data_IF_760592698465
#
_entry.id   IF_760592698465
#
_cell.length_a   1.000
_cell.length_b   1.000
_cell.length_c   1.000
_cell.angle_alpha   90.00
_cell.angle_beta   90.00
_cell.angle_gamma   90.00
#
_symmetry.space_group_name_H-M   'P 1'
#
loop_
_entity.id
_entity.type
_entity.pdbx_description
1 polymer ?
#
# COMPACT_ATOMS: atom_id res chain seq x y z
N UNK A 1 -43.55 -17.68 1.42
CA UNK A 1 -42.56 -17.50 2.44
C UNK A 1 -41.48 -17.56 1.65
N UNK A 2 -40.56 -16.61 1.45
CA UNK A 2 -39.23 -16.43 0.61
C UNK A 2 -38.24 -17.24 1.48
N UNK A 3 -37.31 -17.70 0.68
CA UNK A 3 -35.85 -18.92 1.17
C UNK A 3 -34.77 -18.29 0.03
N UNK A 4 -33.95 -16.95 0.46
CA UNK A 4 -32.96 -16.86 -0.15
C UNK A 4 -31.91 -17.80 0.09
N UNK A 5 -30.73 -18.11 -0.91
CA UNK A 5 -29.90 -18.99 -0.18
C UNK A 5 -28.66 -17.64 -0.75
N UNK A 6 -27.83 -17.82 1.02
CA UNK A 6 -27.34 -16.88 1.14
C UNK A 6 -25.70 -16.67 0.45
N UNK A 7 -25.29 -15.94 0.28
CA UNK A 7 -23.46 -15.65 -0.83
C UNK A 7 -22.72 -16.40 -0.01
N UNK A 8 -21.79 -17.22 -0.69
CA UNK A 8 -20.50 -16.93 -0.83
C UNK A 8 -19.79 -17.79 -0.02
N UNK A 9 -19.47 -19.09 0.23
CA UNK A 9 -18.34 -19.30 0.69
C UNK A 9 -17.25 -19.27 -0.49
N UNK A 10 -16.11 -18.72 -0.54
CA UNK A 10 -14.89 -19.53 -0.88
C UNK A 10 -14.02 -19.09 0.03
N UNK A 11 -13.85 -20.28 0.24
CA UNK A 11 -11.94 -20.83 0.81
C UNK A 11 -11.27 -20.96 -0.08
N UNK A 12 -10.22 -20.33 -0.20
CA UNK A 12 -9.00 -20.66 -0.84
C UNK A 12 -7.63 -20.21 0.48
N UNK A 13 -7.49 -21.37 0.94
CA UNK A 13 -6.18 -21.64 1.71
C UNK A 13 -5.03 -21.79 0.38
N UNK A 14 -3.72 -20.72 0.46
CA UNK A 14 -2.13 -20.84 0.12
C UNK A 14 -1.27 -20.05 0.46
N UNK A 15 -0.23 -20.20 0.89
CA UNK A 15 1.08 -19.61 1.69
C UNK A 15 0.96 -18.28 1.23
N UNK A 16 0.58 -17.66 2.68
CA UNK A 16 0.73 -15.90 1.90
C UNK A 16 0.72 -15.05 3.58
N UNK A 17 1.57 -14.20 3.59
CA UNK A 17 2.25 -13.09 4.21
C UNK A 17 0.87 -13.05 5.43
N UNK A 18 0.83 -13.09 6.71
CA UNK A 18 -0.06 -12.71 7.82
C UNK A 18 0.84 -11.66 8.77
N UNK A 19 1.20 -10.24 8.13
CA UNK A 19 1.22 -8.80 9.33
C UNK A 19 0.29 -8.41 9.55
N UNK A 20 0.20 -8.26 11.16
CA UNK A 20 -1.48 -7.15 11.81
C UNK A 20 -2.27 -8.17 11.60
N UNK A 21 -3.00 -8.58 12.70
CA UNK A 21 -4.28 -9.43 12.56
C UNK A 21 -5.05 -8.08 13.12
N UNK A 22 -5.95 -6.99 11.63
CA UNK A 22 -6.84 -6.42 11.25
C UNK A 22 -6.49 -5.38 10.62
N UNK A 23 -5.61 -5.41 10.23
CA UNK A 23 -5.36 -4.23 9.17
C UNK A 23 -5.42 -4.75 7.67
N UNK A 24 -6.46 -4.34 6.76
CA UNK A 24 -6.71 -4.60 5.52
C UNK A 24 -6.15 -2.77 4.67
N UNK A 25 -5.26 -3.34 3.71
CA UNK A 25 -4.89 -2.54 2.68
C UNK A 25 -4.66 -2.48 1.35
N UNK A 26 -4.82 -1.92 0.67
CA UNK A 26 -5.38 -1.99 -0.72
C UNK A 26 -4.45 -0.82 -1.22
N UNK A 27 -3.57 -0.74 -2.46
CA UNK A 27 -2.81 0.17 -2.68
C UNK A 27 -3.38 0.50 -4.28
N UNK A 28 -3.61 1.94 -4.31
CA UNK A 28 -4.48 2.21 -5.75
C UNK A 28 -3.72 3.48 -6.45
N UNK A 29 -4.19 3.45 -8.02
CA UNK A 29 -4.17 5.28 -8.30
C UNK A 29 -5.15 5.71 -8.89
N UNK A 30 -5.19 7.43 -7.82
CA UNK A 30 -6.29 7.68 -8.61
C UNK A 30 -5.79 9.70 -8.86
N UNK A 31 -7.03 10.33 -9.40
CA UNK A 31 -6.09 10.92 -10.81
C UNK A 31 -5.97 12.80 -9.36
N UNK A 32 -6.87 12.34 -8.36
CA UNK A 32 -7.09 13.24 -7.62
C UNK A 32 -7.58 12.83 -6.54
N UNK A 33 -7.43 13.74 -4.95
CA UNK A 33 -7.40 13.20 -3.72
C UNK A 33 -9.04 13.09 -3.80
N UNK A 34 -9.98 13.90 -4.12
CA UNK A 34 -11.51 13.53 -4.46
C UNK A 34 -11.99 12.29 -5.15
N UNK A 35 -10.95 12.22 -6.25
CA UNK A 35 -11.32 10.93 -6.63
C UNK A 35 -10.53 9.83 -5.89
N UNK A 36 -9.88 9.89 -5.11
CA UNK A 36 -9.10 8.31 -4.21
C UNK A 36 -10.33 8.96 -3.00
N UNK A 37 -10.62 10.10 -2.91
CA UNK A 37 -11.50 9.85 -1.50
C UNK A 37 -13.24 8.99 -1.28
N UNK A 38 -13.23 9.06 -2.55
CA UNK A 38 -14.56 8.20 -3.05
C UNK A 38 -14.37 6.57 -3.34
N UNK A 39 -12.88 5.84 -2.64
CA UNK A 39 -12.85 4.59 -2.90
C UNK A 39 -13.19 4.33 -1.40
N UNK A 40 -14.19 2.69 -1.23
CA UNK A 40 -14.89 2.72 -0.14
C UNK A 40 -14.32 0.89 -0.02
N UNK A 41 -14.45 0.32 0.88
CA UNK A 41 -14.20 -1.78 0.24
C UNK A 41 -14.81 -2.00 -0.51
N UNK A 42 -16.07 -1.70 -1.23
CA UNK A 42 -16.72 -2.16 -1.96
C UNK A 42 -16.91 -1.82 -3.44
N UNK A 43 -15.29 -0.56 -3.83
CA UNK A 43 -15.13 0.03 -4.75
C UNK A 43 -13.86 0.43 -5.15
N UNK A 44 -12.90 -0.46 -4.60
CA UNK A 44 -11.69 -0.60 -4.96
C UNK A 44 -11.56 -1.02 -5.64
N UNK A 45 -10.03 0.28 -6.92
CA UNK A 45 -10.22 -0.67 -8.52
C UNK A 45 -10.06 -1.79 -8.33
N UNK A 46 -10.20 -2.17 -9.30
CA UNK A 46 -9.78 -3.80 -10.15
C UNK A 46 -7.82 -3.45 -10.23
N UNK A 47 -7.55 -2.91 -10.02
CA UNK A 47 -5.95 -2.69 -10.55
C UNK A 47 -5.43 -2.34 -9.42
N UNK A 48 -5.84 -2.62 -8.12
CA UNK A 48 -5.16 -2.16 -6.88
C UNK A 48 -4.25 -3.27 -6.47
N UNK A 49 -3.26 -3.07 -5.59
CA UNK A 49 -2.60 -3.84 -4.86
C UNK A 49 -2.92 -4.26 -3.71
N UNK A 50 -3.26 -5.56 -3.51
CA UNK A 50 -3.20 -5.56 -1.69
C UNK A 50 -2.20 -5.85 -1.15
N UNK A 51 -1.84 -5.34 -0.14
CA UNK A 51 -0.51 -4.62 0.51
C UNK A 51 -0.62 -5.72 1.56
N UNK A 52 -1.41 -6.45 1.82
CA UNK A 52 -1.23 -7.58 2.78
C UNK A 52 -1.18 -7.03 4.38
N UNK A 53 -1.40 -6.07 5.07
CA UNK A 53 -1.46 -5.31 6.02
C UNK A 53 -0.29 -4.67 6.13
N UNK A 54 0.79 -4.26 5.08
CA UNK A 54 1.85 -3.26 4.67
C UNK A 54 0.92 -2.26 4.87
N UNK A 55 1.84 -1.42 6.02
CA UNK A 55 1.24 -0.02 6.69
C UNK A 55 1.51 0.85 5.77
N UNK A 56 0.53 2.21 5.24
CA UNK A 56 1.13 3.08 4.46
C UNK A 56 1.79 4.47 4.70
N UNK A 57 2.22 4.63 6.41
CA UNK A 57 2.66 5.49 6.39
C UNK A 57 4.35 4.81 7.35
N UNK A 58 4.13 4.41 8.08
CA UNK A 58 5.42 3.38 8.81
C UNK A 58 5.92 2.25 8.01
N UNK A 59 5.60 1.45 7.31
CA UNK A 59 6.14 0.32 6.41
C UNK A 59 6.67 0.91 5.20
N UNK A 60 5.74 1.90 4.57
CA UNK A 60 6.22 2.05 3.36
C UNK A 60 6.99 3.97 3.61
N UNK A 61 6.62 3.99 4.87
CA UNK A 61 7.87 5.06 4.94
C UNK A 61 9.31 4.88 5.10
N UNK A 62 9.48 3.45 5.81
CA UNK A 62 11.16 2.92 5.77
C UNK A 62 11.23 2.11 4.28
N UNK A 63 10.47 1.93 3.61
CA UNK A 63 10.75 1.72 2.47
C UNK A 63 11.46 2.84 1.69
N UNK A 64 10.16 3.76 1.57
CA UNK A 64 11.06 5.67 1.26
C UNK A 64 12.20 5.50 1.90
N UNK A 65 12.83 5.82 2.46
CA UNK A 65 13.97 5.95 3.11
C UNK A 65 15.33 4.87 2.69
N UNK A 66 14.58 3.45 2.43
CA UNK A 66 15.92 2.95 1.61
C UNK A 66 15.74 3.18 0.39
N UNK A 67 14.95 3.47 -0.49
CA UNK A 67 14.76 3.49 -1.91
C UNK A 67 15.28 5.08 -2.07
N UNK A 68 15.34 6.13 -1.23
CA UNK A 68 16.09 7.41 -1.32
C UNK A 68 17.11 7.85 -0.76
N UNK A 69 17.49 7.59 0.26
CA UNK A 69 18.46 7.81 1.42
C UNK A 69 17.94 8.60 2.31
N UNK A 70 16.87 8.87 2.51
CA UNK A 70 16.46 10.11 3.13
C UNK A 70 16.18 9.69 4.70
N UNK A 71 16.16 10.45 5.62
CA UNK A 71 15.67 9.67 7.02
C UNK A 71 14.02 9.63 7.08
N UNK A 72 13.91 8.33 7.96
CA UNK A 72 12.57 8.59 7.67
C UNK A 72 11.91 9.77 8.86
N UNK A 73 12.46 10.79 9.39
CA UNK A 73 11.83 11.80 9.83
C UNK A 73 11.63 12.67 8.50
N UNK A 74 12.45 12.48 7.88
CA UNK A 74 12.37 14.02 6.34
C UNK A 74 11.70 13.22 5.41
N UNK A 75 11.17 11.50 5.99
CA UNK A 75 9.87 11.21 4.96
C UNK A 75 8.74 11.55 5.73
N UNK A 76 8.46 11.50 6.47
CA UNK A 76 7.47 11.78 7.60
C UNK A 76 6.64 13.64 7.39
N UNK A 77 8.37 14.38 7.74
CA UNK A 77 7.35 15.77 7.35
C UNK A 77 6.88 15.88 6.19
N UNK A 78 7.57 15.18 4.95
CA UNK A 78 6.74 15.36 3.56
C UNK A 78 5.46 14.45 3.62
N UNK A 79 4.93 13.37 4.22
CA UNK A 79 3.91 12.55 4.84
C UNK A 79 2.66 13.63 4.87
N UNK A 80 1.46 13.56 4.35
CA UNK A 80 0.09 13.74 4.46
C UNK A 80 0.11 14.04 5.83
N UNK A 81 -0.40 15.26 6.31
CA UNK A 81 -1.04 15.05 8.28
C UNK A 81 -2.15 14.91 8.62
N UNK A 82 -3.01 14.15 7.22
CA UNK A 82 -4.27 13.85 7.72
C UNK A 82 -4.62 13.12 6.01
N UNK A 83 -5.50 11.99 6.85
CA UNK A 83 -6.21 11.16 5.55
C UNK A 83 -6.71 11.97 4.54
N UNK A 84 -7.32 11.67 3.19
CA UNK A 84 -7.87 12.21 2.26
C UNK A 84 -9.29 11.77 2.43
N UNK A 85 -9.71 11.11 3.20
CA UNK A 85 -10.87 10.26 3.47
C UNK A 85 -10.79 9.59 5.31
N UNK A 86 -11.49 10.03 5.83
CA UNK A 86 -11.80 9.15 7.18
C UNK A 86 -13.58 9.13 7.63
N UNK A 87 -13.57 7.75 7.64
CA UNK A 87 -14.54 7.32 7.33
C UNK A 87 -14.82 6.42 9.39
N UNK A 88 -15.91 6.51 9.22
CA UNK A 88 -16.35 5.59 10.85
C UNK A 88 -15.45 5.97 12.44
N UNK A 89 -14.82 7.14 12.09
CA UNK A 89 -14.36 7.86 13.22
C UNK A 89 -12.70 6.87 12.98
N UNK A 90 -12.23 6.92 12.04
CA UNK A 90 -10.64 6.18 12.30
C UNK A 90 -10.79 4.85 11.57
N UNK A 91 -11.64 3.90 11.74
CA UNK A 91 -11.82 2.57 11.15
C UNK A 91 -11.83 2.57 9.74
N UNK A 92 -12.16 3.24 8.58
CA UNK A 92 -12.14 3.34 7.42
C UNK A 92 -11.35 4.27 6.58
N UNK A 93 -9.60 4.60 6.44
CA UNK A 93 -8.94 5.35 5.81
C UNK A 93 -8.93 5.59 4.39
N UNK A 94 -8.87 6.61 3.71
CA UNK A 94 -7.62 6.64 2.70
C UNK A 94 -6.71 7.97 2.58
N UNK A 95 -5.58 7.27 2.82
CA UNK A 95 -4.08 7.81 2.94
C UNK A 95 -3.69 7.88 1.58
N UNK A 96 -3.23 9.44 0.79
CA UNK A 96 -2.28 10.07 0.18
C UNK A 96 -0.66 9.38 0.67
N UNK A 97 -0.19 8.47 -0.41
CA UNK A 97 1.30 8.50 -0.53
C UNK A 97 2.28 9.41 -0.77
N UNK A 98 3.63 9.75 -0.33
CA UNK A 98 4.33 11.15 -0.88
C UNK A 98 4.80 10.70 -2.31
N UNK A 99 4.51 11.79 -2.92
CA UNK A 99 5.48 12.10 -3.89
C UNK A 99 6.46 11.74 -4.48
N UNK A 100 7.41 11.71 -3.60
CA UNK A 100 8.94 11.35 -3.28
C UNK A 100 8.96 9.12 -3.39
N UNK A 101 7.94 8.87 -2.65
CA UNK A 101 7.91 7.65 -2.88
C UNK A 101 7.28 7.14 -4.14
N UNK A 102 6.40 7.77 -4.58
CA UNK A 102 5.84 7.41 -5.73
C UNK A 102 6.96 7.70 -6.99
N UNK A 103 7.87 9.01 -7.04
CA UNK A 103 8.79 9.14 -8.18
C UNK A 103 10.12 7.88 -7.87
N UNK A 104 10.38 7.49 -7.05
CA UNK A 104 11.22 6.36 -6.47
C UNK A 104 11.33 4.98 -6.89
N UNK A 105 9.40 4.64 -6.62
CA UNK A 105 9.19 3.64 -6.71
C UNK A 105 9.06 3.65 -8.07
N UNK A 106 8.78 4.67 -9.65
CA UNK A 106 8.22 4.62 -10.48
C UNK A 106 10.04 4.47 -11.32
N UNK A 107 10.98 4.90 -10.74
CA UNK A 107 12.40 5.06 -11.41
C UNK A 107 13.07 3.63 -11.00
N UNK A 108 13.30 3.12 -9.95
CA UNK A 108 13.93 2.13 -9.64
C UNK A 108 13.86 0.69 -10.21
N UNK A 109 14.77 0.25 -10.42
CA UNK A 109 15.29 -0.96 -11.48
C UNK A 109 14.36 -2.05 -10.44
N UNK A 110 14.08 -3.40 -11.02
CA UNK A 110 13.59 -4.51 -10.11
C UNK A 110 14.95 -5.18 -9.48
N UNK A 111 16.00 -5.34 -10.08
CA UNK A 111 17.19 -5.84 -9.43
C UNK A 111 17.69 -4.98 -8.08
N UNK A 112 17.28 -3.65 -7.91
CA UNK A 112 17.42 -2.52 -7.18
C UNK A 112 16.20 -2.83 -6.13
N UNK A 113 15.17 -2.82 -6.15
CA UNK A 113 13.52 -3.41 -5.58
C UNK A 113 14.32 -4.88 -5.16
N UNK A 114 15.04 -5.80 -5.18
CA UNK A 114 15.50 -7.23 -4.78
C UNK A 114 15.93 -7.04 -3.39
N UNK A 115 17.29 -5.96 -3.99
CA UNK A 115 18.37 -5.37 -2.74
C UNK A 115 17.07 -5.05 -1.61
N UNK A 116 16.65 -3.65 -1.88
CA UNK A 116 16.15 -3.18 -1.28
C UNK A 116 15.09 -3.86 0.11
N UNK A 117 14.22 -5.11 -0.71
CA UNK A 117 13.79 -5.92 0.09
C UNK A 117 14.21 -6.59 1.48
N UNK A 118 15.55 -7.14 0.67
CA UNK A 118 16.13 -8.13 1.87
C UNK A 118 16.29 -6.91 2.54
N UNK A 119 16.95 -5.45 2.67
CA UNK A 119 17.40 -4.93 4.02
C UNK A 119 16.17 -4.46 4.69
N UNK A 120 15.08 -4.04 3.40
CA UNK A 120 13.35 -4.06 4.67
C UNK A 120 13.17 -5.21 5.20
N UNK A 121 13.17 -6.14 5.04
CA UNK A 121 12.87 -7.35 6.14
C UNK A 121 13.65 -7.50 7.28
N UNK A 122 14.96 -6.70 7.01
CA UNK A 122 15.47 -6.36 8.66
C UNK A 122 15.37 -5.71 8.86
N UNK A 123 14.35 -4.49 9.05
CA UNK A 123 14.21 -3.52 9.75
C UNK A 123 12.79 -4.39 11.14
N UNK A 124 12.94 -3.71 12.53
CA UNK A 124 12.49 -3.82 13.37
C UNK A 124 10.92 -3.91 12.73
N UNK A 125 9.97 -3.01 12.37
CA UNK A 125 8.74 -3.34 11.81
C UNK A 125 8.26 -4.51 10.80
N UNK A 126 9.11 -5.06 10.06
CA UNK A 126 9.25 -6.10 9.22
C UNK A 126 9.90 -7.38 9.73
N UNK A 127 10.14 -7.10 10.70
CA UNK A 127 10.89 -8.35 11.47
C UNK A 127 10.29 -9.87 11.12
N UNK A 128 10.66 -10.79 10.37
CA UNK A 128 10.14 -12.04 9.86
C UNK A 128 9.73 -12.16 8.62
N UNK A 129 9.43 -11.31 8.01
CA UNK A 129 9.11 -10.76 6.52
C UNK A 129 9.59 -11.94 5.86
N UNK A 130 9.22 -12.29 4.89
CA UNK A 130 10.06 -12.74 3.83
C UNK A 130 10.19 -12.15 2.55
N UNK A 131 11.70 -11.74 2.00
CA UNK A 131 12.40 -10.81 1.80
C UNK A 131 11.62 -10.89 -0.06
N UNK A 132 11.24 -12.07 -0.63
CA UNK A 132 11.04 -12.56 -1.65
C UNK A 132 9.36 -11.87 -1.57
N UNK A 133 8.58 -12.06 -0.49
CA UNK A 133 7.31 -11.62 -0.60
C UNK A 133 7.07 -10.10 -0.66
N UNK A 134 8.24 -9.33 0.13
CA UNK A 134 8.27 -7.76 0.32
C UNK A 134 8.98 -7.72 -1.32
N UNK A 135 9.83 -7.43 -1.86
CA UNK A 135 10.02 -7.92 -3.05
C UNK A 135 9.10 -7.97 -3.89
N UNK A 136 8.27 -9.23 -4.43
CA UNK A 136 7.05 -9.30 -5.16
C UNK A 136 6.27 -8.06 -4.53
N UNK A 137 5.64 -7.56 -3.91
CA UNK A 137 5.06 -6.71 -3.16
C UNK A 137 5.55 -5.20 -3.66
N UNK A 138 6.75 -4.79 -3.57
CA UNK A 138 7.60 -3.37 -4.42
C UNK A 138 7.16 -3.55 -5.67
N UNK A 139 7.59 -4.75 -6.58
CA UNK A 139 7.43 -4.70 -7.62
C UNK A 139 6.29 -4.27 -8.35
N UNK A 140 5.02 -5.34 -7.61
CA UNK A 140 3.84 -4.56 -7.79
C UNK A 140 3.55 -2.89 -7.63
N UNK A 141 3.82 -2.65 -6.31
CA UNK A 141 3.62 -0.95 -5.98
C UNK A 141 4.79 -0.26 -7.21
N UNK A 142 5.87 -0.49 -7.71
CA UNK A 142 6.33 0.17 -8.45
C UNK A 142 6.01 -0.12 -9.94
N UNK A 143 4.97 -0.55 -10.53
CA UNK A 143 4.20 -0.90 -11.43
C UNK A 143 3.41 -0.02 -11.43
N UNK A 144 2.64 0.37 -10.33
CA UNK A 144 1.67 1.14 -9.79
C UNK A 144 1.78 2.55 -9.99
N UNK A 145 3.01 2.66 -9.38
CA UNK A 145 3.89 3.97 -9.28
C UNK A 145 3.97 4.03 -11.23
N UNK A 146 4.56 3.93 -11.29
CA UNK A 146 5.06 3.84 -13.29
C UNK A 146 3.56 4.03 -13.98
N UNK A 147 2.78 3.80 -13.49
CA UNK A 147 1.49 3.59 -13.76
C UNK A 147 0.64 5.47 -13.48
N UNK A 148 0.76 5.60 -12.30
CA UNK A 148 0.53 6.92 -11.69
C UNK A 148 1.30 7.92 -12.43
N UNK A 149 2.29 7.85 -12.53
CA UNK A 149 3.65 8.62 -13.41
C UNK A 149 2.93 9.12 -14.98
N UNK A 150 2.91 7.86 -15.58
CA UNK A 150 2.08 8.19 -16.61
C UNK A 150 0.74 8.64 -17.29
N UNK A 151 0.08 8.52 -16.32
CA UNK A 151 -1.46 9.41 -15.92
C UNK A 151 -1.55 10.34 -15.10
N UNK A 152 -0.80 11.13 -14.71
CA UNK A 152 -0.17 12.00 -14.04
C UNK A 152 -1.44 12.47 -12.68
N UNK A 153 -0.91 11.03 -12.09
CA UNK A 153 -1.92 10.58 -11.10
C UNK A 153 -1.20 10.32 -9.61
N UNK A 154 -1.48 10.01 -8.57
CA UNK A 154 -0.91 9.92 -7.19
C UNK A 154 -1.44 8.12 -6.96
N UNK A 155 -0.50 7.56 -6.20
CA UNK A 155 -0.83 6.65 -5.11
C UNK A 155 -1.49 7.10 -3.79
N UNK A 156 -2.64 6.15 -3.66
CA UNK A 156 -3.18 6.16 -2.43
C UNK A 156 -3.15 4.30 -1.46
N UNK A 157 -3.35 4.32 -0.36
CA UNK A 157 -3.73 3.44 0.32
C UNK A 157 -5.15 4.06 0.81
N UNK A 158 -6.25 2.80 0.62
CA UNK A 158 -7.16 1.98 1.05
C UNK A 158 -6.88 1.71 2.51
N UNK A 159 -7.25 1.66 3.70
CA UNK A 159 -7.17 1.24 5.00
C UNK A 159 -8.53 0.89 5.82
N UNK A 160 -8.19 -0.69 6.47
CA UNK A 160 -9.39 -0.56 7.40
C UNK A 160 -8.99 -1.07 8.76
N UNK A 161 -9.21 -0.95 9.54
CA UNK A 161 -8.70 -1.79 10.40
C UNK A 161 -10.53 -2.91 11.44
#
# INVERSE_FOLDING_TARGET
MLATPGVGTVLRQGDGMMWAMGLLTEYFVAPTDEAAASVHSDSIPAHAVDGGGIEPVVHLGTLEELLTGRTFEEVLDDAPTSPVADRHGGEELVVRLTDALTRALADVSDGRLDEVAVSWSETDELEGADPADLAAFARALSALARRARAEGAHLYCWLSL
#
